data_IF_393994176401
#
_entry.id   IF_393994176401
#
_cell.length_a   1.000
_cell.length_b   1.000
_cell.length_c   1.000
_cell.angle_alpha   90.00
_cell.angle_beta   90.00
_cell.angle_gamma   90.00
#
_symmetry.space_group_name_H-M   'P 1'
#
loop_
_entity.id
_entity.type
_entity.pdbx_description
1 polymer ?
#
# COMPACT_ATOMS: atom_id res chain seq x y z
N UNK A 1 -20.62 -13.16 -3.79
CA UNK A 1 -21.33 -12.18 -3.63
C UNK A 1 -22.83 -12.00 -4.20
N UNK A 2 -22.92 -13.62 -4.29
CA UNK A 2 -24.52 -13.67 -4.59
C UNK A 2 -25.45 -13.18 -3.32
N UNK A 3 -24.99 -13.17 -1.83
CA UNK A 3 -25.90 -12.88 -0.83
C UNK A 3 -25.75 -11.65 -0.23
N UNK A 4 -24.74 -10.94 -0.93
CA UNK A 4 -24.69 -9.25 -0.51
C UNK A 4 -26.20 -8.47 -0.58
N UNK A 5 -26.99 -8.73 -1.33
CA UNK A 5 -28.04 -7.78 -1.21
C UNK A 5 -29.18 -8.35 -0.50
N UNK A 6 -28.76 -9.69 0.64
CA UNK A 6 -29.95 -10.38 0.91
C UNK A 6 -29.46 -9.84 2.82
N UNK A 7 -28.56 -9.24 2.95
CA UNK A 7 -28.10 -9.35 4.62
C UNK A 7 -28.51 -8.02 5.03
N UNK A 8 -29.80 -7.50 4.61
CA UNK A 8 -30.16 -6.36 5.58
C UNK A 8 -30.83 -5.53 4.20
N UNK A 9 -31.49 -4.56 5.08
CA UNK A 9 -32.40 -3.18 4.12
C UNK A 9 -32.36 -1.92 4.33
N UNK A 10 -32.35 -1.12 3.37
CA UNK A 10 -32.47 0.13 3.62
C UNK A 10 -32.80 1.07 2.45
N UNK A 11 -32.85 2.19 2.19
CA UNK A 11 -33.39 3.25 1.00
C UNK A 11 -32.36 3.45 0.29
N UNK A 12 -31.27 3.12 0.98
CA UNK A 12 -30.01 3.40 -0.25
C UNK A 12 -29.30 1.44 -0.55
N UNK A 13 -29.77 0.79 -0.02
CA UNK A 13 -29.39 -0.39 -0.29
C UNK A 13 -29.71 -1.33 -1.51
N UNK A 14 -30.97 -0.66 -2.90
CA UNK A 14 -31.02 -1.44 -3.75
C UNK A 14 -29.87 -0.76 -4.31
N UNK A 15 -29.50 0.62 -4.88
CA UNK A 15 -28.98 1.99 -5.35
C UNK A 15 -27.22 1.36 -4.90
N UNK A 16 -27.19 0.93 -3.34
CA UNK A 16 -25.53 0.47 -3.15
C UNK A 16 -25.28 -0.85 -3.23
N UNK A 17 -25.73 -1.61 -2.60
CA UNK A 17 -25.31 -2.95 -2.29
C UNK A 17 -25.72 -4.18 -3.68
N UNK A 18 -26.67 -3.68 -4.36
CA UNK A 18 -27.17 -4.51 -5.93
C UNK A 18 -26.28 -4.16 -7.05
N UNK A 19 -26.03 -2.61 -6.94
CA UNK A 19 -24.69 -2.04 -8.49
C UNK A 19 -23.30 -2.25 -7.85
N UNK A 20 -22.86 -2.72 -6.42
CA UNK A 20 -21.83 -3.14 -6.26
C UNK A 20 -21.43 -4.77 -6.57
N UNK A 21 -22.75 -5.28 -6.24
CA UNK A 21 -22.90 -6.76 -6.89
C UNK A 21 -22.89 -6.66 -8.48
N UNK A 22 -23.35 -6.26 -9.15
CA UNK A 22 -23.56 -5.81 -10.58
C UNK A 22 -22.24 -5.94 -11.10
N UNK A 23 -21.35 -4.88 -10.75
CA UNK A 23 -20.19 -4.40 -11.12
C UNK A 23 -19.00 -5.25 -10.46
N UNK A 24 -19.66 -6.23 -9.29
CA UNK A 24 -18.71 -7.38 -9.12
C UNK A 24 -18.57 -8.64 -9.99
N UNK A 25 -20.21 -8.99 -10.76
CA UNK A 25 -20.43 -10.01 -11.57
C UNK A 25 -19.90 -9.42 -12.93
N UNK A 26 -19.54 -8.12 -13.25
CA UNK A 26 -19.13 -7.89 -14.58
C UNK A 26 -17.39 -7.68 -14.58
N UNK A 27 -16.88 -7.17 -13.63
CA UNK A 27 -15.19 -6.83 -13.25
C UNK A 27 -14.52 -7.92 -12.35
N UNK A 28 -15.37 -9.28 -11.98
CA UNK A 28 -14.30 -9.60 -10.86
C UNK A 28 -12.87 -10.15 -11.03
N UNK A 29 -12.96 -10.60 -12.49
CA UNK A 29 -11.89 -11.04 -13.32
C UNK A 29 -10.61 -10.14 -13.07
N UNK A 30 -11.00 -8.80 -13.59
CA UNK A 30 -10.23 -7.59 -13.51
C UNK A 30 -9.28 -7.40 -11.91
N UNK A 31 -9.93 -7.41 -11.21
CA UNK A 31 -9.04 -7.85 -9.55
C UNK A 31 -8.25 -9.02 -9.46
N UNK A 32 -8.58 -9.97 -9.46
CA UNK A 32 -7.75 -11.32 -9.90
C UNK A 32 -6.63 -11.06 -10.82
N UNK A 33 -6.40 -10.08 -12.04
CA UNK A 33 -5.50 -10.15 -12.87
C UNK A 33 -4.65 -8.79 -12.05
N UNK A 34 -5.12 -8.09 -10.81
CA UNK A 34 -4.05 -6.95 -10.92
C UNK A 34 -4.66 -6.06 -11.82
N UNK A 35 -5.58 -5.52 -12.54
CA UNK A 35 -6.10 -4.28 -13.38
C UNK A 35 -6.60 -3.47 -13.43
N UNK A 36 -7.82 -4.02 -12.39
CA UNK A 36 -8.94 -2.97 -12.31
C UNK A 36 -8.53 -1.37 -12.23
N UNK A 37 -7.27 -1.10 -12.01
CA UNK A 37 -7.43 0.04 -12.19
C UNK A 37 -6.88 1.20 -13.35
N UNK A 38 -7.02 0.20 -14.23
CA UNK A 38 -6.91 0.56 -16.04
C UNK A 38 -8.42 -0.10 -16.72
N UNK A 39 -8.45 -1.21 -16.20
CA UNK A 39 -9.82 -1.34 -16.92
C UNK A 39 -11.33 -1.73 -16.33
N UNK A 40 -11.78 -1.52 -16.77
CA UNK A 40 -13.83 -1.50 -16.23
C UNK A 40 -13.55 -0.24 -14.72
N UNK A 41 -12.72 0.89 -14.92
CA UNK A 41 -12.78 1.68 -13.61
C UNK A 41 -13.96 2.25 -13.49
N UNK A 42 -15.30 2.26 -14.19
CA UNK A 42 -16.23 2.64 -14.09
C UNK A 42 -17.41 1.68 -13.33
N UNK A 43 -16.69 0.58 -13.68
CA UNK A 43 -17.15 -0.55 -12.47
C UNK A 43 -16.17 -1.62 -11.77
N UNK A 44 -15.70 -0.49 -10.95
CA UNK A 44 -15.31 -1.59 -10.23
C UNK A 44 -15.35 -1.76 -9.38
N UNK A 45 -14.95 -3.28 -8.84
CA UNK A 45 -15.51 -4.17 -8.06
C UNK A 45 -14.50 -3.99 -6.35
N UNK A 46 -15.21 -3.46 -5.22
CA UNK A 46 -14.43 -3.29 -4.59
C UNK A 46 -13.84 -2.17 -4.13
N UNK A 47 -14.66 -1.04 -3.99
CA UNK A 47 -13.46 0.39 -4.19
C UNK A 47 -12.23 0.31 -4.09
N UNK A 48 -12.07 -0.08 -2.73
CA UNK A 48 -10.22 -0.41 -2.49
C UNK A 48 -9.56 -1.07 -2.89
N UNK A 49 -10.03 -2.02 -3.64
CA UNK A 49 -9.24 -2.83 -4.17
C UNK A 49 -7.71 -2.56 -5.47
N UNK A 50 -8.37 -1.48 -6.03
CA UNK A 50 -7.30 -0.53 -7.03
C UNK A 50 -6.04 -0.51 -6.43
N UNK A 51 -5.88 -0.33 -4.92
CA UNK A 51 -4.68 -0.12 -4.22
C UNK A 51 -3.33 -1.27 -4.32
N UNK A 52 -4.18 -2.40 -4.23
CA UNK A 52 -3.87 -4.11 -4.68
C UNK A 52 -3.26 -3.92 -5.81
N UNK A 53 -3.76 -3.85 -6.68
CA UNK A 53 -3.42 -3.46 -8.11
C UNK A 53 -1.90 -2.72 -8.21
N UNK A 54 -1.67 -1.42 -8.04
CA UNK A 54 -0.78 -0.44 -7.78
C UNK A 54 0.06 -0.82 -7.27
N UNK A 55 0.02 -1.59 -6.12
CA UNK A 55 1.14 -2.09 -5.11
C UNK A 55 1.58 -3.52 -6.12
N UNK A 56 0.97 -4.67 -6.38
CA UNK A 56 1.52 -5.58 -7.40
C UNK A 56 2.14 -5.12 -8.18
N UNK A 57 1.46 -4.10 -9.51
CA UNK A 57 2.39 -3.76 -10.54
C UNK A 57 3.48 -3.27 -10.38
N UNK A 58 3.87 -2.16 -9.23
CA UNK A 58 5.28 -1.58 -8.85
C UNK A 58 5.89 -2.96 -7.99
N UNK A 59 5.18 -3.70 -7.54
CA UNK A 59 6.18 -5.15 -6.79
C UNK A 59 6.79 -5.45 -7.97
N UNK A 60 6.12 -5.86 -9.49
CA UNK A 60 6.93 -6.72 -10.11
C UNK A 60 8.01 -5.57 -10.96
N UNK A 61 8.12 -4.56 -10.69
CA UNK A 61 8.68 -3.54 -11.55
C UNK A 61 10.00 -3.25 -10.15
N UNK A 62 9.80 -3.36 -9.08
CA UNK A 62 10.71 -2.93 -8.02
C UNK A 62 12.53 -3.84 -8.54
N UNK A 63 11.86 -5.40 -8.63
CA UNK A 63 13.50 -6.11 -8.90
C UNK A 63 14.40 -5.54 -9.63
N UNK A 64 13.97 -4.79 -10.56
CA UNK A 64 15.01 -4.25 -11.52
C UNK A 64 15.27 -2.84 -10.92
N UNK A 65 15.02 -2.02 -10.60
CA UNK A 65 15.72 -1.43 -9.53
C UNK A 65 16.76 -1.96 -8.37
N UNK A 66 16.07 -2.80 -7.62
CA UNK A 66 16.88 -3.86 -6.28
C UNK A 66 18.30 -4.55 -7.02
N UNK A 67 17.66 -5.02 -8.42
CA UNK A 67 19.14 -5.66 -9.04
C UNK A 67 20.17 -4.42 -9.20
N UNK A 68 19.93 -3.06 -10.55
CA UNK A 68 20.47 -2.47 -10.58
C UNK A 68 21.54 -1.64 -9.57
N UNK A 69 20.17 -1.50 -8.44
CA UNK A 69 21.67 -0.97 -7.01
C UNK A 69 22.33 -1.90 -6.58
N UNK A 70 22.10 -3.53 -6.65
CA UNK A 70 23.03 -4.58 -6.46
C UNK A 70 24.13 -4.57 -7.37
N UNK A 71 23.72 -4.44 -8.83
CA UNK A 71 24.50 -4.88 -9.61
C UNK A 71 25.76 -3.63 -10.01
N UNK A 72 25.37 -2.35 -10.31
CA UNK A 72 25.80 -1.20 -10.34
C UNK A 72 25.52 0.39 -9.58
N UNK A 73 26.16 -0.08 -7.81
CA UNK A 73 25.48 1.02 -7.64
C UNK A 73 25.63 2.38 -8.02
N UNK A 74 26.54 3.14 -8.77
CA UNK A 74 26.41 4.21 -8.96
C UNK A 74 25.21 4.43 -10.14
N UNK A 75 25.36 4.02 -11.44
CA UNK A 75 24.40 3.90 -12.43
C UNK A 75 22.77 3.69 -11.41
N UNK A 76 22.62 2.43 -10.78
CA UNK A 76 21.13 2.43 -9.73
C UNK A 76 20.35 3.39 -9.13
N UNK A 77 21.74 3.83 -8.18
CA UNK A 77 21.64 5.18 -7.32
C UNK A 77 20.86 6.59 -8.59
N UNK A 78 21.39 6.42 -9.90
CA UNK A 78 21.16 7.76 -10.52
C UNK A 78 19.76 7.25 -11.30
N UNK A 79 19.62 6.25 -11.92
CA UNK A 79 18.21 5.83 -12.32
C UNK A 79 17.59 5.82 -11.36
N UNK A 80 17.44 4.86 -9.95
CA UNK A 80 16.08 5.52 -9.14
C UNK A 80 16.26 6.93 -9.29
N UNK A 81 17.03 7.86 -9.16
CA UNK A 81 16.83 8.88 -8.40
C UNK A 81 15.92 9.63 -10.34
N UNK A 82 16.28 9.49 -11.36
CA UNK A 82 15.70 9.50 -12.65
C UNK A 82 14.10 8.91 -12.35
N UNK A 83 14.29 8.08 -12.09
CA UNK A 83 12.17 7.30 -11.32
C UNK A 83 11.94 7.85 -10.55
N UNK A 84 12.06 8.22 -9.62
CA UNK A 84 11.49 8.91 -8.76
C UNK A 84 11.37 10.70 -9.15
N UNK A 85 12.30 10.74 -9.74
CA UNK A 85 11.84 12.55 -10.94
C UNK A 85 10.74 12.45 -11.60
N UNK A 86 11.02 11.54 -12.75
CA UNK A 86 9.57 11.21 -13.61
C UNK A 86 8.34 10.63 -12.68
N UNK A 87 8.63 9.71 -11.31
CA UNK A 87 7.14 9.42 -10.48
C UNK A 87 6.59 10.93 -10.71
N UNK A 88 7.14 11.96 -9.86
CA UNK A 88 7.05 13.63 -9.53
C UNK A 88 6.03 14.39 -11.08
N UNK A 89 7.25 13.80 -11.74
CA UNK A 89 6.72 14.74 -13.09
C UNK A 89 5.33 14.66 -13.69
N UNK A 90 4.91 13.13 -14.15
CA UNK A 90 4.03 12.71 -14.27
C UNK A 90 2.92 13.13 -13.79
N UNK A 91 2.57 12.58 -12.46
CA UNK A 91 1.21 13.11 -12.18
C UNK A 91 0.78 15.15 -12.13
N UNK A 92 1.81 15.83 -11.43
CA UNK A 92 2.01 16.91 -11.94
C UNK A 92 1.39 17.46 -13.20
N UNK A 93 2.75 16.76 -14.32
CA UNK A 93 2.00 17.46 -15.77
C UNK A 93 0.50 17.17 -16.04
N UNK A 94 0.01 15.75 -15.71
CA UNK A 94 -1.30 15.32 -16.02
C UNK A 94 -2.25 16.42 -15.27
N UNK A 95 -1.96 16.70 -13.84
CA UNK A 95 -3.15 17.70 -13.58
C UNK A 95 -2.67 18.90 -14.09
N UNK A 96 -1.99 19.48 -14.40
CA UNK A 96 -1.41 20.68 -14.97
C UNK A 96 -1.99 21.01 -16.48
N UNK A 97 -2.39 19.68 -17.07
CA UNK A 97 -2.67 20.00 -18.55
C UNK A 97 -4.04 19.14 -18.43
N UNK A 98 -4.80 18.71 -17.73
CA UNK A 98 -6.06 17.87 -17.41
C UNK A 98 -6.86 18.95 -16.59
N UNK A 99 -6.33 20.28 -16.13
CA UNK A 99 -6.92 20.84 -14.96
C UNK A 99 -7.62 20.04 -13.78
N UNK A 100 -7.05 19.00 -13.38
CA UNK A 100 -7.63 17.81 -12.08
C UNK A 100 -7.67 18.54 -10.68
N UNK A 101 -7.76 18.10 -9.77
CA UNK A 101 -8.23 18.56 -8.67
C UNK A 101 -6.81 18.21 -7.50
N UNK A 102 -6.22 19.20 -7.14
CA UNK A 102 -4.86 18.38 -6.07
C UNK A 102 -4.99 17.44 -5.42
N UNK A 103 -6.27 17.10 -5.48
CA UNK A 103 -6.40 15.62 -4.54
C UNK A 103 -7.93 15.24 -4.78
N UNK A 104 -8.15 13.82 -4.37
CA UNK A 104 -9.44 13.52 -4.04
C UNK A 104 -10.10 14.22 -3.00
N UNK A 105 -10.95 15.23 -3.37
CA UNK A 105 -11.72 15.77 -2.65
C UNK A 105 -13.35 14.72 -2.14
N UNK A 106 -13.79 15.35 -0.86
CA UNK A 106 -15.22 14.61 -0.71
C UNK A 106 -15.87 15.85 -0.42
N UNK A 107 -17.05 15.56 -1.33
CA UNK A 107 -18.28 16.51 -1.51
C UNK A 107 -19.12 15.29 -1.09
N UNK A 108 -20.81 15.73 -0.83
CA UNK A 108 -21.73 15.50 -0.68
C UNK A 108 -22.24 14.29 -1.68
N UNK A 109 -21.62 14.00 -3.00
CA UNK A 109 -22.27 12.98 -3.79
C UNK A 109 -21.15 12.30 -4.00
N UNK A 110 -19.51 12.48 -3.63
CA UNK A 110 -19.10 11.64 -3.51
C UNK A 110 -19.05 10.10 -2.30
N UNK A 111 -19.81 10.67 -1.43
CA UNK A 111 -20.44 9.86 -0.40
C UNK A 111 -21.76 8.89 -0.75
N UNK A 112 -21.84 9.24 -2.06
CA UNK A 112 -23.22 7.78 -2.87
C UNK A 112 -22.79 7.39 -4.04
N UNK A 113 -21.60 7.49 -3.95
CA UNK A 113 -21.36 7.15 -5.26
C UNK A 113 -19.36 7.21 -5.65
N UNK A 114 -18.27 7.00 -5.44
CA UNK A 114 -16.99 7.38 -5.47
C UNK A 114 -16.58 6.65 -7.00
N UNK A 115 -17.36 5.88 -7.49
CA UNK A 115 -16.93 5.39 -8.77
C UNK A 115 -17.21 6.47 -9.84
N UNK A 116 -18.00 6.74 -9.78
CA UNK A 116 -18.61 8.09 -10.59
C UNK A 116 -17.58 9.24 -10.29
N UNK A 117 -16.63 9.52 -9.99
CA UNK A 117 -15.92 10.87 -9.72
C UNK A 117 -14.94 10.66 -10.68
N UNK A 118 -15.01 11.84 -11.58
CA UNK A 118 -14.01 11.77 -12.96
C UNK A 118 -12.36 11.68 -12.18
N UNK A 119 -11.89 12.40 -11.43
CA UNK A 119 -10.92 12.72 -10.84
C UNK A 119 -10.63 10.87 -10.17
N UNK A 120 -11.52 10.60 -9.62
CA UNK A 120 -11.06 9.31 -9.11
C UNK A 120 -10.88 8.18 -10.42
N UNK A 121 -11.29 8.16 -11.15
CA UNK A 121 -11.65 7.15 -12.60
C UNK A 121 -10.43 7.33 -13.16
N UNK A 122 -10.19 8.48 -13.60
CA UNK A 122 -9.06 9.01 -14.33
C UNK A 122 -7.44 9.15 -14.39
N UNK A 123 -7.66 9.39 -12.53
CA UNK A 123 -6.29 10.35 -12.42
C UNK A 123 -6.11 9.39 -10.65
N UNK A 124 -6.88 9.18 -9.92
CA UNK A 124 -6.35 8.51 -8.41
C UNK A 124 -6.15 7.28 -8.21
N UNK A 125 -7.10 6.23 -9.38
CA UNK A 125 -6.67 5.12 -9.16
C UNK A 125 -5.42 4.58 -9.90
N UNK A 126 -4.74 5.22 -10.71
CA UNK A 126 -4.11 4.98 -12.10
C UNK A 126 -2.49 4.74 -11.34
N UNK A 127 -1.56 4.07 -11.22
CA UNK A 127 -0.64 3.66 -11.18
C UNK A 127 0.53 4.60 -11.32
N UNK A 128 0.80 5.09 -12.57
CA UNK A 128 1.32 6.04 -12.96
C UNK A 128 1.64 7.54 -12.09
N UNK A 129 0.26 7.84 -10.83
CA UNK A 129 -0.09 8.50 -10.13
C UNK A 129 -0.09 8.38 -8.81
N UNK A 130 0.67 7.29 -8.88
CA UNK A 130 0.56 6.81 -7.32
C UNK A 130 2.45 6.19 -6.71
N UNK A 131 2.90 6.51 -8.24
CA UNK A 131 4.37 5.47 -7.87
C UNK A 131 5.47 6.48 -7.28
N UNK A 132 5.15 7.66 -6.78
CA UNK A 132 6.22 8.79 -6.00
C UNK A 132 6.29 7.67 -4.55
N UNK A 133 5.06 7.41 -3.13
CA UNK A 133 5.64 6.90 -2.18
C UNK A 133 6.34 5.56 -2.57
N UNK A 134 6.24 4.99 -3.05
CA UNK A 134 6.87 3.45 -3.76
C UNK A 134 8.24 3.60 -3.75
N UNK A 135 9.17 4.54 -4.93
CA UNK A 135 10.01 4.49 -5.28
C UNK A 135 11.00 5.34 -4.11
N UNK A 136 9.71 6.24 -3.34
CA UNK A 136 10.71 6.81 -1.98
C UNK A 136 10.64 5.57 -1.26
N UNK A 137 10.15 4.58 -0.76
CA UNK A 137 10.02 3.19 -0.19
C UNK A 137 10.98 2.61 -0.56
N UNK A 138 11.54 2.48 -1.74
CA UNK A 138 13.03 1.83 -2.16
C UNK A 138 14.19 2.90 -1.89
N UNK A 139 14.33 3.85 -2.13
CA UNK A 139 15.19 4.97 -1.39
C UNK A 139 15.48 4.59 0.12
N UNK A 140 14.62 4.89 0.90
CA UNK A 140 14.68 4.23 1.78
C UNK A 140 15.30 3.11 2.66
N UNK A 141 14.93 2.18 1.70
CA UNK A 141 15.00 0.98 2.15
C UNK A 141 16.37 0.47 1.63
N UNK A 142 17.05 1.35 0.33
CA UNK A 142 18.45 1.35 0.42
C UNK A 142 19.36 1.96 1.23
N UNK A 143 18.97 3.28 1.87
CA UNK A 143 19.32 4.34 2.63
C UNK A 143 19.67 3.61 3.79
N UNK A 144 18.88 3.05 4.42
CA UNK A 144 18.46 1.96 5.47
C UNK A 144 19.60 0.67 5.88
N UNK A 145 19.69 -0.08 4.54
CA UNK A 145 20.30 -1.46 3.90
C UNK A 145 21.68 -0.51 4.07
N UNK A 146 21.96 0.60 4.04
CA UNK A 146 23.44 1.20 3.72
C UNK A 146 24.35 1.42 5.14
N UNK A 147 23.26 2.01 5.93
CA UNK A 147 23.30 2.22 7.82
C UNK A 147 23.75 1.30 8.28
N UNK A 148 23.29 -0.01 7.84
CA UNK A 148 23.08 -0.99 8.33
C UNK A 148 24.32 -1.62 8.16
N UNK A 149 25.18 -1.84 6.80
CA UNK A 149 25.77 -2.73 6.04
C UNK A 149 27.13 -2.19 6.61
N UNK A 150 27.60 -0.53 6.92
CA UNK A 150 28.21 0.56 6.71
C UNK A 150 28.49 0.27 8.49
N UNK A 151 27.59 -0.22 8.98
CA UNK A 151 27.67 0.21 10.83
C UNK A 151 27.86 2.10 10.92
N UNK A 152 27.30 2.80 9.98
CA UNK A 152 27.19 4.04 10.27
C UNK A 152 26.65 4.82 11.29
N UNK A 153 27.32 5.52 12.30
CA UNK A 153 27.15 6.18 13.20
C UNK A 153 26.38 7.38 12.52
N UNK A 154 25.00 7.66 13.37
CA UNK A 154 24.29 9.07 12.79
C UNK A 154 24.96 10.23 13.72
N UNK A 155 25.24 11.06 13.23
CA UNK A 155 25.58 12.53 14.33
C UNK A 155 24.19 13.10 14.75
N UNK A 156 24.80 13.77 15.95
CA UNK A 156 23.60 14.18 16.70
C UNK A 156 22.87 15.34 16.04
N UNK A 157 23.31 15.79 14.79
CA UNK A 157 22.61 16.78 13.67
C UNK A 157 21.77 16.53 13.22
N UNK A 158 22.22 14.59 12.48
CA UNK A 158 21.27 14.21 11.77
C UNK A 158 19.87 13.91 12.04
N UNK A 159 20.34 13.57 13.21
CA UNK A 159 19.09 13.09 13.84
C UNK A 159 18.10 13.96 14.34
N UNK A 160 18.49 15.18 14.87
CA UNK A 160 18.00 16.31 14.80
C UNK A 160 17.00 17.10 14.06
N UNK A 161 17.91 17.33 12.66
CA UNK A 161 16.74 17.74 11.44
C UNK A 161 16.18 16.57 10.61
N UNK A 162 16.72 15.33 10.88
CA UNK A 162 15.80 14.17 10.03
C UNK A 162 14.25 14.45 11.01
N UNK A 163 13.78 14.80 12.21
CA UNK A 163 12.95 14.63 13.19
C UNK A 163 12.83 15.93 13.06
N UNK A 164 12.82 17.24 12.94
CA UNK A 164 12.47 17.99 12.43
C UNK A 164 11.72 18.49 11.35
N UNK A 165 12.44 17.51 10.03
CA UNK A 165 11.92 17.56 8.89
C UNK A 165 10.74 16.45 8.81
N UNK A 166 10.80 15.48 9.64
CA UNK A 166 9.62 14.75 9.14
C UNK A 166 8.23 15.29 10.36
N UNK A 167 8.36 15.62 11.08
CA UNK A 167 7.67 16.40 11.88
C UNK A 167 6.80 17.44 11.04
N UNK A 168 7.75 18.37 10.10
CA UNK A 168 7.28 19.59 9.79
C UNK A 168 6.35 18.98 8.36
N UNK A 169 7.66 18.09 7.47
CA UNK A 169 6.59 17.40 6.44
C UNK A 169 5.22 16.85 6.80
N UNK A 170 5.96 15.86 7.86
CA UNK A 170 4.40 15.04 8.18
C UNK A 170 3.30 15.85 7.98
N UNK A 171 3.20 16.83 8.96
CA UNK A 171 2.19 17.66 9.37
C UNK A 171 1.68 18.99 8.15
N UNK A 172 2.42 19.11 7.52
CA UNK A 172 2.03 19.63 6.10
C UNK A 172 1.30 19.08 5.35
N UNK A 173 2.06 18.07 5.41
CA UNK A 173 1.24 17.01 4.05
C UNK A 173 -0.05 16.58 4.66
N UNK A 174 -0.38 16.09 5.89
CA UNK A 174 -1.61 15.91 6.24
C UNK A 174 -2.63 17.19 6.39
N UNK A 175 -2.39 18.60 7.23
CA UNK A 175 -3.17 19.60 7.13
C UNK A 175 -3.35 20.15 5.74
N UNK A 176 -2.26 20.36 5.29
CA UNK A 176 -2.68 21.55 3.83
C UNK A 176 -3.82 21.12 2.97
N UNK A 177 -4.29 20.15 3.31
CA UNK A 177 -5.35 19.56 2.19
C UNK A 177 -6.81 20.19 2.77
N UNK A 178 -6.53 20.88 4.07
CA UNK A 178 -7.87 21.69 4.50
C UNK A 178 -8.07 23.20 3.80
N UNK A 179 -6.45 23.46 2.92
CA UNK A 179 -7.23 24.82 2.41
C UNK A 179 -7.65 24.44 1.06
N UNK A 180 -7.85 23.37 0.27
CA UNK A 180 -9.07 23.34 -0.25
C UNK A 180 -10.29 23.22 -0.04
N UNK A 181 -10.62 23.29 1.39
CA UNK A 181 -12.05 23.29 1.39
C UNK A 181 -12.61 24.56 1.99
N UNK A 182 -11.77 25.77 1.97
CA UNK A 182 -11.93 27.25 2.06
C UNK A 182 -12.80 27.47 1.75
N UNK A 183 -13.53 28.43 1.69
CA UNK A 183 -14.93 28.58 0.80
C UNK A 183 -14.04 30.35 -0.34
N UNK A 184 -13.11 30.77 0.62
CA UNK A 184 -12.10 31.79 -0.27
C UNK A 184 -11.12 31.25 -1.01
N UNK A 185 -10.64 29.78 -0.87
CA UNK A 185 -10.11 28.93 -2.16
C UNK A 185 -10.19 29.28 -3.37
N UNK A 186 -9.42 29.82 -4.04
CA UNK A 186 -9.59 29.83 -5.75
C UNK A 186 -8.92 28.44 -6.04
N UNK A 187 -9.53 28.05 -7.27
CA UNK A 187 -9.02 27.14 -7.85
C UNK A 187 -7.60 27.60 -8.74
N UNK A 188 -6.18 26.99 -8.39
CA UNK A 188 -5.03 27.19 -9.38
C UNK A 188 -4.24 26.16 -9.75
N UNK A 189 -4.44 25.67 -11.10
CA UNK A 189 -3.53 24.47 -11.79
C UNK A 189 -2.40 24.31 -11.60
N UNK A 190 -1.57 25.55 -11.19
CA UNK A 190 -0.34 24.82 -11.12
C UNK A 190 0.21 25.00 -9.39
N UNK A 191 -0.95 25.35 -8.37
CA UNK A 191 -0.85 24.71 -7.24
C UNK A 191 -0.91 23.16 -6.73
N UNK A 192 -2.50 22.53 -7.93
CA UNK A 192 -2.46 22.01 -7.61
C UNK A 192 -1.98 20.65 -8.33
N UNK A 193 -0.83 21.17 -9.73
CA UNK A 193 -0.23 20.36 -10.05
C UNK A 193 0.93 20.18 -9.23
N UNK A 194 1.14 21.31 -8.36
CA UNK A 194 2.74 21.03 -7.37
C UNK A 194 2.00 20.30 -6.16
N UNK A 195 0.80 20.31 -5.78
CA UNK A 195 0.39 19.68 -4.63
C UNK A 195 0.53 18.42 -4.75
N UNK A 196 -0.52 17.63 -5.65
CA UNK A 196 -0.19 15.87 -6.16
C UNK A 196 0.74 15.60 -5.92
N UNK A 197 1.51 15.61 -6.55
CA UNK A 197 2.80 14.77 -6.28
C UNK A 197 3.94 15.46 -4.76
N UNK A 198 4.05 17.07 -4.45
CA UNK A 198 4.72 17.42 -3.21
C UNK A 198 4.06 16.87 -2.22
N UNK A 199 2.89 16.62 -1.97
CA UNK A 199 2.25 16.66 -0.68
C UNK A 199 2.43 14.66 -0.58
N UNK A 200 2.34 14.19 -1.55
CA UNK A 200 2.95 12.53 -1.21
C UNK A 200 4.53 12.42 -1.12
N UNK A 201 5.05 13.51 -1.77
CA UNK A 201 6.68 12.88 -1.34
C UNK A 201 6.70 13.37 -0.15
N UNK A 202 6.47 14.28 0.67
CA UNK A 202 6.92 15.25 1.81
C UNK A 202 6.05 14.01 2.69
N UNK A 203 5.19 13.78 2.98
CA UNK A 203 4.74 12.23 3.25
C UNK A 203 5.40 10.91 3.30
N UNK A 204 6.09 10.90 2.52
CA UNK A 204 6.87 9.95 1.73
C UNK A 204 8.37 9.67 2.58
N UNK A 205 9.12 11.21 2.56
CA UNK A 205 10.07 11.12 3.48
C UNK A 205 9.89 11.50 5.16
N UNK A 206 8.42 12.25 5.37
CA UNK A 206 7.93 12.15 6.59
C UNK A 206 8.35 10.60 7.24
N UNK A 207 7.83 9.78 6.59
CA UNK A 207 7.56 8.32 6.95
C UNK A 207 8.95 7.55 7.00
N UNK A 208 9.52 7.76 6.01
CA UNK A 208 11.18 7.69 5.55
C UNK A 208 11.86 7.58 6.46
N UNK A 209 11.76 8.95 7.34
CA UNK A 209 12.76 9.20 8.14
C UNK A 209 12.05 8.10 9.34
N UNK A 210 10.92 8.38 10.30
CA UNK A 210 10.57 7.48 11.24
C UNK A 210 10.96 5.87 10.81
N UNK A 211 10.96 5.31 9.93
CA UNK A 211 11.23 4.19 9.86
C UNK A 211 13.18 4.02 10.05
N UNK A 212 13.90 4.80 9.10
CA UNK A 212 15.27 4.85 9.79
C UNK A 212 15.92 5.44 10.78
N UNK A 213 14.78 6.02 11.82
CA UNK A 213 15.33 6.19 13.17
C UNK A 213 14.66 5.03 14.10
N UNK A 214 13.72 4.37 13.74
CA UNK A 214 13.39 3.23 14.26
C UNK A 214 14.65 1.95 14.34
N UNK A 215 14.43 1.98 13.00
CA UNK A 215 15.05 0.53 12.91
C UNK A 215 16.32 0.53 13.37
N UNK A 216 17.27 2.14 13.19
CA UNK A 216 18.53 2.38 13.66
C UNK A 216 18.27 2.46 15.08
N UNK A 217 17.85 2.27 15.82
CA UNK A 217 17.82 2.54 17.63
C UNK A 217 17.64 4.09 17.84
N UNK A 218 17.44 4.69 16.56
CA UNK A 218 17.39 6.56 17.24
C UNK A 218 15.84 6.95 17.35
N UNK A 219 15.11 5.54 17.28
CA UNK A 219 13.28 6.03 17.48
C UNK A 219 12.85 6.58 18.97
N UNK A 220 13.75 6.31 20.08
CA UNK A 220 13.23 6.67 21.12
C UNK A 220 11.83 6.27 21.72
N UNK A 221 11.03 7.22 22.46
CA UNK A 221 9.65 6.51 22.57
C UNK A 221 9.02 6.13 21.37
N UNK A 222 9.03 6.71 19.96
CA UNK A 222 8.08 6.13 19.24
C UNK A 222 8.61 4.71 18.61
N UNK A 223 9.82 4.44 19.16
CA UNK A 223 10.31 3.03 18.57
C UNK A 223 9.69 2.09 20.04
N UNK A 224 9.47 2.59 20.70
CA UNK A 224 8.98 1.43 21.68
C UNK A 224 7.71 1.68 22.03
N UNK A 225 7.03 2.71 21.43
CA UNK A 225 5.36 2.41 21.10
C UNK A 225 5.51 1.43 19.55
N UNK A 226 5.62 1.73 18.57
CA UNK A 226 5.35 0.76 17.60
C UNK A 226 5.98 -0.54 17.49
N UNK A 227 6.68 -0.83 18.29
CA UNK A 227 7.59 -2.07 18.56
C UNK A 227 6.53 -2.91 19.60
N UNK A 228 5.78 -1.94 19.76
CA UNK A 228 4.88 -3.33 21.11
C UNK A 228 4.24 -3.95 21.09
N UNK A 229 4.39 -5.38 21.48
CA UNK A 229 3.67 -6.53 21.21
C UNK A 229 2.31 -6.80 20.98
N UNK A 230 1.40 -5.88 21.61
CA UNK A 230 -0.05 -5.54 21.16
C UNK A 230 -0.79 -5.42 20.38
N UNK A 231 0.63 -4.66 19.29
CA UNK A 231 0.30 -3.91 17.84
C UNK A 231 0.45 -5.75 16.73
N UNK A 232 1.18 -6.56 17.65
CA UNK A 232 1.83 -7.98 16.06
C UNK A 232 0.36 -8.54 15.92
N UNK A 233 -0.45 -9.25 16.54
CA UNK A 233 -1.90 -9.38 15.93
C UNK A 233 -2.37 -8.43 15.02
N UNK A 234 -3.08 -7.22 15.73
CA UNK A 234 -3.33 -6.18 14.87
C UNK A 234 -2.87 -6.18 13.59
N UNK A 235 -1.40 -6.24 13.59
CA UNK A 235 -0.64 -6.04 12.16
C UNK A 235 -0.60 -7.23 11.36
N UNK A 236 -0.89 -8.26 11.90
CA UNK A 236 -1.73 -9.08 10.92
C UNK A 236 -2.52 -9.41 10.12
N UNK A 237 -3.38 -8.89 11.15
CA UNK A 237 -5.68 -9.11 10.60
C UNK A 237 -5.10 -8.15 9.14
N UNK A 238 -4.08 -6.39 9.30
CA UNK A 238 -4.44 -5.64 8.92
C UNK A 238 -5.00 -6.10 7.40
N UNK A 239 -4.39 -6.97 6.39
CA UNK A 239 -4.38 -7.22 5.11
C UNK A 239 -6.14 -7.67 4.84
N UNK A 240 -6.50 -8.21 6.11
CA UNK A 240 -7.81 -9.02 5.90
C UNK A 240 -9.06 -7.62 6.23
N UNK A 241 -8.47 -6.85 7.12
CA UNK A 241 -9.35 -5.39 7.89
C UNK A 241 -9.35 -4.49 6.23
N UNK A 242 -8.43 -4.22 5.71
CA UNK A 242 -8.16 -3.92 4.53
C UNK A 242 -9.24 -4.13 3.33
N UNK A 243 -9.66 -5.70 3.30
CA UNK A 243 -10.15 -5.94 2.64
C UNK A 243 -12.25 -5.67 2.81
N UNK A 244 -11.97 -6.12 3.93
CA UNK A 244 -13.31 -5.82 4.27
C UNK A 244 -13.79 -5.03 4.78
N UNK A 245 -12.92 -3.39 5.22
CA UNK A 245 -13.54 -2.02 5.54
C UNK A 245 -14.39 -1.64 4.25
N UNK A 246 -14.21 -1.78 3.07
CA UNK A 246 -15.17 -1.35 1.95
C UNK A 246 -16.50 -1.96 1.93
N UNK A 247 -16.65 -3.49 2.47
CA UNK A 247 -17.77 -4.14 2.83
C UNK A 247 -18.68 -3.17 4.26
N UNK A 248 -18.01 -2.97 5.50
CA UNK A 248 -18.30 -1.90 6.05
C UNK A 248 -18.90 -0.91 6.16
N UNK A 249 -18.30 -0.18 5.02
CA UNK A 249 -18.69 1.29 5.23
C UNK A 249 -19.86 1.09 4.22
N UNK A 250 -19.96 0.64 3.15
CA UNK A 250 -20.69 0.34 1.65
C UNK A 250 -21.88 -0.06 3.29
N UNK A 251 -22.30 -0.94 3.31
CA UNK A 251 -23.44 -1.64 4.57
C UNK A 251 -23.55 -0.59 5.39
N UNK A 252 -22.91 0.24 5.97
CA UNK A 252 -23.48 1.44 6.95
C UNK A 252 -24.12 2.73 5.71
N UNK A 253 -23.29 2.75 5.15
CA UNK A 253 -23.96 3.94 4.05
C UNK A 253 -25.55 3.91 3.53
N UNK A 254 -25.31 2.28 3.17
CA UNK A 254 -26.63 1.71 2.34
C UNK A 254 -27.79 1.92 3.72
N UNK A 255 -27.48 1.34 4.64
CA UNK A 255 -28.50 1.47 5.57
C UNK A 255 -29.19 3.65 6.06
N UNK A 256 -28.28 4.23 5.96
CA UNK A 256 -28.57 5.87 6.26
C UNK A 256 -29.83 5.80 6.10
N UNK A 257 -30.99 6.18 6.82
CA UNK A 257 -32.42 6.98 6.42
C UNK A 257 -32.73 7.94 6.37
N UNK A 258 -31.15 9.04 7.24
CA UNK A 258 -31.39 10.72 7.20
C UNK A 258 -29.91 10.97 6.76
N UNK A 259 -29.88 12.48 6.48
CA UNK A 259 -28.75 12.71 6.24
C UNK A 259 -27.84 13.31 7.67
N UNK A 260 -26.93 13.23 8.13
CA UNK A 260 -25.92 12.95 8.95
C UNK A 260 -25.27 14.48 8.91
N UNK A 261 -25.37 14.86 10.12
CA UNK A 261 -24.63 16.25 10.19
C UNK A 261 -22.73 15.60 10.96
N UNK A 262 -21.99 16.23 10.05
CA UNK A 262 -20.91 15.83 10.18
C UNK A 262 -20.32 16.89 11.10
N UNK A 263 -19.85 16.56 12.37
CA UNK A 263 -19.39 17.31 13.40
C UNK A 263 -18.50 16.18 14.18
N UNK A 264 -17.23 17.19 14.51
CA UNK A 264 -15.88 16.13 15.35
C UNK A 264 -16.69 14.86 16.06
N UNK A 265 -17.35 15.20 16.62
CA UNK A 265 -17.53 13.82 17.83
C UNK A 265 -18.27 12.73 16.91
N UNK A 266 -19.19 13.19 15.96
CA UNK A 266 -19.91 11.94 15.59
C UNK A 266 -18.93 11.17 14.18
N UNK A 267 -17.83 12.13 13.19
CA UNK A 267 -16.94 11.06 13.29
C UNK A 267 -16.25 10.59 13.65
N UNK A 268 -15.50 11.13 15.01
CA UNK A 268 -14.75 10.07 15.73
C UNK A 268 -15.44 9.03 16.13
N UNK A 269 -16.94 8.86 16.67
CA UNK A 269 -17.25 8.10 16.91
C UNK A 269 -17.56 7.50 16.25
N UNK A 270 -18.38 7.62 15.12
CA UNK A 270 -18.09 6.56 14.03
C UNK A 270 -17.30 5.52 13.35
N UNK A 271 -15.76 6.45 13.40
CA UNK A 271 -14.74 5.89 13.05
C UNK A 271 -14.09 5.05 13.92
N UNK A 272 -14.37 4.79 15.27
CA UNK A 272 -14.05 3.93 16.31
C UNK A 272 -14.68 2.99 15.80
N UNK A 273 -16.51 3.05 15.89
CA UNK A 273 -17.49 1.96 15.73
C UNK A 273 -16.83 1.04 14.15
N UNK A 274 -16.81 1.58 13.15
CA UNK A 274 -16.17 1.46 11.80
C UNK A 274 -14.68 0.38 11.87
N UNK A 275 -14.17 0.96 12.89
CA UNK A 275 -12.40 0.04 13.15
C UNK A 275 -12.93 -1.01 14.24
N UNK A 276 -13.67 -0.92 14.61
CA UNK A 276 -13.79 -2.23 15.48
C UNK A 276 -14.71 -3.74 15.05
N UNK A 277 -15.93 -2.88 13.73
CA UNK A 277 -16.81 -4.09 13.06
C UNK A 277 -15.63 -4.32 12.16
N UNK A 278 -14.92 -3.51 11.30
CA UNK A 278 -13.99 -4.12 10.72
C UNK A 278 -12.96 -4.73 10.95
N UNK A 279 -12.32 -5.15 11.80
CA UNK A 279 -11.11 -5.37 12.59
C UNK A 279 -11.57 -7.03 13.10
N UNK A 280 -13.00 -6.93 13.77
CA UNK A 280 -14.36 -8.20 14.16
C UNK A 280 -14.21 -8.93 13.02
N UNK A 281 -14.42 -8.25 11.99
CA UNK A 281 -15.04 -9.44 10.92
C UNK A 281 -13.33 -9.82 9.73
N UNK A 282 -12.33 -9.22 9.92
CA UNK A 282 -10.90 -9.32 9.51
C UNK A 282 -10.47 -10.46 10.33
N UNK A 283 -11.06 -10.89 11.14
CA UNK A 283 -10.77 -12.13 12.89
C UNK A 283 -11.57 -13.18 11.72
N UNK A 284 -12.50 -13.10 11.05
CA UNK A 284 -13.56 -14.11 11.11
C UNK A 284 -12.87 -14.49 9.28
N UNK A 285 -12.27 -13.53 8.63
CA UNK A 285 -11.93 -13.54 7.28
C UNK A 285 -10.71 -14.36 7.59
N UNK A 286 -9.84 -14.06 8.17
CA UNK A 286 -8.42 -14.42 8.22
C UNK A 286 -8.50 -16.44 8.78
N UNK A 287 -9.75 -16.15 9.93
CA UNK A 287 -9.52 -17.76 10.52
C UNK A 287 -10.48 -18.67 9.29
N UNK A 288 -11.30 -17.92 8.57
CA UNK A 288 -12.06 -18.88 7.22
C UNK A 288 -10.93 -19.25 5.96
N UNK A 289 -10.22 -18.08 6.04
CA UNK A 289 -9.53 -18.31 4.44
C UNK A 289 -8.17 -17.65 4.50
N UNK A 290 -7.26 -17.12 5.01
CA UNK A 290 -6.11 -16.57 4.93
C UNK A 290 -5.35 -17.81 6.07
N UNK A 291 -5.89 -18.07 7.21
CA UNK A 291 -5.31 -19.42 8.02
C UNK A 291 -5.09 -20.98 7.52
N UNK A 292 -5.96 -21.23 6.72
CA UNK A 292 -5.99 -22.25 5.75
C UNK A 292 -5.25 -22.42 4.87
N UNK A 293 -5.28 -21.23 3.86
CA UNK A 293 -4.33 -20.79 2.45
C UNK A 293 -2.95 -20.71 3.02
N UNK A 294 -2.52 -20.54 4.52
CA UNK A 294 -0.85 -20.34 5.36
C UNK A 294 -0.91 -21.86 5.34
N UNK A 295 -1.68 -22.42 5.84
CA UNK A 295 -1.51 -24.33 6.12
C UNK A 295 -1.11 -24.73 5.04
N UNK A 296 -2.12 -24.66 4.32
CA UNK A 296 -1.30 -25.42 2.65
C UNK A 296 -0.19 -24.96 1.79
N UNK A 297 -0.31 -23.89 1.85
CA UNK A 297 1.03 -23.14 1.23
C UNK A 297 2.28 -23.93 2.46
N UNK A 298 2.45 -24.03 3.35
CA UNK A 298 3.34 -24.44 3.99
C UNK A 298 4.04 -26.18 3.72
N UNK A 299 2.39 -26.70 3.51
CA UNK A 299 2.99 -28.14 3.51
C UNK A 299 3.30 -28.47 1.65
N UNK A 300 2.45 -27.26 1.17
CA UNK A 300 3.30 -27.64 -0.49
C UNK A 300 4.44 -27.65 -0.81
N UNK A 301 4.93 -25.87 -0.13
CA UNK A 301 6.45 -25.85 -0.38
C UNK A 301 7.71 -26.84 1.07
N UNK A 302 6.54 -27.67 1.65
CA UNK A 302 7.57 -28.91 2.35
C UNK A 302 7.52 -30.02 1.12
N UNK A 303 6.74 -29.98 0.39
CA UNK A 303 6.13 -31.17 -0.77
C UNK A 303 7.53 -31.04 -1.51
N UNK A 304 7.50 -29.56 -1.97
CA UNK A 304 8.32 -29.16 -3.43
C UNK A 304 9.60 -28.91 -2.90
N UNK A 305 10.01 -28.74 -1.71
CA UNK A 305 11.06 -28.56 -1.36
C UNK A 305 11.66 -29.50 -0.77
N UNK A 306 11.37 -30.87 -0.60
CA UNK A 306 11.79 -31.78 -0.32
C UNK A 306 12.75 -32.67 -1.53
N UNK A 307 12.06 -32.76 -2.43
CA UNK A 307 12.46 -33.27 -3.90
C UNK A 307 13.89 -32.20 -4.16
N UNK A 308 13.73 -30.89 -3.89
CA UNK A 308 15.61 -30.73 -4.22
C UNK A 308 16.29 -30.79 -3.19
N UNK A 309 16.46 -30.46 -1.88
CA UNK A 309 17.18 -31.05 -1.31
C UNK A 309 17.88 -32.64 -1.19
N UNK A 310 16.67 -33.45 -1.31
CA UNK A 310 17.42 -35.26 -1.38
C UNK A 310 18.25 -35.06 -2.21
N UNK A 311 17.63 -34.60 -4.03
CA UNK A 311 18.37 -34.59 -5.34
C UNK A 311 19.94 -34.20 -4.83
N UNK A 312 19.74 -32.63 -4.54
CA UNK A 312 20.92 -32.20 -3.79
C UNK A 312 21.84 -33.07 -2.85
N UNK A 313 21.50 -33.43 -2.32
CA UNK A 313 22.42 -34.74 -1.23
C UNK A 313 22.42 -35.74 -1.84
N UNK A 314 21.74 -36.34 -2.82
CA UNK A 314 22.38 -37.60 -3.48
C UNK A 314 23.18 -36.76 -4.61
N UNK A 315 23.11 -35.48 -4.98
CA UNK A 315 24.70 -35.04 -5.98
C UNK A 315 25.59 -34.83 -5.01
N UNK A 316 25.46 -34.53 -3.97
CA UNK A 316 26.82 -34.39 -3.04
C UNK A 316 27.76 -35.55 -3.18
N UNK A 317 26.88 -36.61 -2.27
CA UNK A 317 26.78 -38.00 -2.19
C UNK A 317 28.03 -38.36 -3.48
N UNK A 318 27.33 -38.46 -4.95
CA UNK A 318 27.62 -38.80 -5.63
C UNK A 318 28.98 -37.87 -6.26
N UNK A 319 29.37 -36.78 -5.98
CA UNK A 319 30.14 -36.06 -5.92
C UNK A 319 31.63 -36.53 -5.14
N UNK A 320 31.15 -36.78 -4.64
CA UNK A 320 32.09 -37.07 -3.19
C UNK A 320 32.37 -38.87 -3.17
N UNK A 321 31.70 -39.36 -3.35
CA UNK A 321 31.87 -40.94 -4.35
C UNK A 321 33.02 -40.85 -5.41
N UNK A 322 32.78 -40.28 -6.52
CA UNK A 322 33.74 -39.88 -7.73
C UNK A 322 35.15 -38.88 -7.11
N UNK A 323 34.94 -38.21 -6.53
CA UNK A 323 36.32 -37.74 -5.92
C UNK A 323 37.24 -38.92 -5.31
N UNK A 324 36.67 -39.29 -4.40
CA UNK A 324 37.12 -40.60 -3.51
C UNK A 324 37.73 -41.87 -4.07
N UNK A 325 37.08 -42.15 -5.38
CA UNK A 325 36.92 -43.12 -6.48
C UNK A 325 38.28 -42.32 -7.39
N UNK A 326 38.73 -41.37 -7.65
CA UNK A 326 39.51 -40.91 -8.73
C UNK A 326 40.95 -40.71 -7.87
N UNK A 327 41.17 -40.51 -6.13
CA UNK A 327 41.81 -40.60 -5.25
C UNK A 327 43.16 -41.62 -5.04
N UNK A 328 41.75 -42.75 -5.20
CA UNK A 328 42.45 -44.20 -4.83
C UNK A 328 43.12 -44.84 -5.78
N UNK A 329 42.96 -44.19 -7.21
CA UNK A 329 43.72 -44.30 -8.75
C UNK A 329 44.86 -44.10 -8.64
N UNK A 330 45.38 -42.92 -7.78
CA UNK A 330 46.44 -42.05 -8.11
C UNK A 330 47.65 -42.26 -7.38
N UNK A 331 47.45 -43.11 -6.21
CA UNK A 331 48.21 -43.89 -5.49
C UNK A 331 48.71 -45.81 -5.40
N UNK A 332 48.36 -45.88 -6.73
CA UNK A 332 48.78 -47.09 -6.86
C UNK A 332 49.73 -46.74 -8.40
#
# INVERSE_FOLDING_TARGET
MTWLPKIGEGPLWKNRMVLEQERCLSSWWANILYINNYIKTDEICMFQSWYLSVDTQLFFVAPIFIYSLWRWRRIGSVFLALATFISLAIPSYITYRDQLDPTLLFYAKEFTDFATNFYFKEAYIKTHMKMTPYFMGLITGYILHRIQSENYKMSRLVKIFGWLTSIVLGTVAVFSVSVFYQEWYKYNKIEAAAYVSLHKLAWSIANGWLIIACCTGNGGILNKLLTWKVFVPISRLTFCAYLVNGIVELYYVSQLRHPLHVTFFTMVANSIAHLVLTFNLAVILCVIFESPIHGIERILLRIFARPALSDNARRDISAESSRNTSQSKLET
#
